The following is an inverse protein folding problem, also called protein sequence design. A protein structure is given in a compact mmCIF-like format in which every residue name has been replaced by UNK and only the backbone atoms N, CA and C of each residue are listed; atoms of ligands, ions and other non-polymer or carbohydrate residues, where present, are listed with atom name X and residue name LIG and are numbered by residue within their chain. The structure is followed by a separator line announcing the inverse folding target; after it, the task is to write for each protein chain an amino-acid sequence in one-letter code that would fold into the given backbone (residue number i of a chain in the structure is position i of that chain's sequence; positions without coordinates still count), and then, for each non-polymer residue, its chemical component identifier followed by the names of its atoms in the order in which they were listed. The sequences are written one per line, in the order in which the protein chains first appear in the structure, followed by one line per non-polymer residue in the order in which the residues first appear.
data_IF_212199358533
#
_entry.id   IF_212199358533
#
_cell.length_a   1.000
_cell.length_b   1.000
_cell.length_c   1.000
_cell.angle_alpha   90.00
_cell.angle_beta   90.00
_cell.angle_gamma   90.00
#
_symmetry.space_group_name_H-M   'P 1'
#
loop_
_entity.id
_entity.type
_entity.pdbx_description
1 polymer ?
#
# COMPACT_ATOMS: atom_id res chain seq x y z
N UNK A 1 6.27 7.48 -12.32
CA UNK A 1 6.82 6.20 -12.32
C UNK A 1 6.06 4.97 -13.18
N UNK A 2 6.33 4.01 -13.43
CA UNK A 2 5.62 3.13 -14.48
C UNK A 2 5.24 2.17 -13.84
N UNK A 3 3.52 1.71 -14.14
CA UNK A 3 2.63 1.05 -13.03
C UNK A 3 3.13 -0.62 -13.77
N UNK A 4 2.86 -0.96 -12.42
CA UNK A 4 3.36 -2.49 -12.87
C UNK A 4 1.78 -3.45 -13.04
N UNK A 5 1.44 -2.95 -14.32
CA UNK A 5 0.46 -3.60 -14.51
C UNK A 5 -0.22 -5.12 -14.30
N UNK A 6 0.17 -6.36 -14.21
CA UNK A 6 0.75 -7.45 -13.68
C UNK A 6 0.27 -7.37 -12.44
N UNK A 7 0.87 -7.12 -11.71
CA UNK A 7 0.16 -6.96 -9.89
C UNK A 7 -0.87 -6.21 -9.77
N UNK A 8 -1.62 -5.26 -10.57
CA UNK A 8 -2.67 -4.30 -10.76
C UNK A 8 -3.75 -5.46 -11.18
N UNK A 9 -3.84 -6.27 -12.00
CA UNK A 9 -4.41 -7.49 -12.70
C UNK A 9 -4.91 -8.42 -11.93
N UNK A 10 -3.65 -8.64 -10.82
CA UNK A 10 -4.02 -9.92 -9.83
C UNK A 10 -4.26 -9.24 -8.39
N UNK A 11 -4.08 -7.91 -7.77
CA UNK A 11 -4.49 -7.69 -6.62
C UNK A 11 -5.22 -6.18 -6.39
N UNK A 12 -6.71 -6.57 -7.29
CA UNK A 12 -7.65 -5.48 -7.29
C UNK A 12 -8.42 -5.49 -5.65
N UNK A 13 -7.95 -4.10 -5.55
CA UNK A 13 -8.67 -3.95 -4.19
C UNK A 13 -10.47 -4.14 -3.79
N UNK A 14 -10.88 -4.59 -3.66
CA UNK A 14 -12.38 -4.57 -3.26
C UNK A 14 -12.87 -3.25 -3.01
N UNK A 15 -14.28 -3.15 -3.71
CA UNK A 15 -14.95 -1.46 -3.48
C UNK A 15 -14.95 -1.27 -1.67
N UNK A 16 -15.53 -2.46 -1.07
CA UNK A 16 -16.30 -3.10 0.17
C UNK A 16 -15.00 -3.39 1.01
N UNK A 17 -13.69 -2.86 0.42
CA UNK A 17 -12.62 -3.54 1.84
C UNK A 17 -12.74 -3.31 2.61
N UNK A 18 -12.95 -4.18 3.57
CA UNK A 18 -12.52 -3.87 5.30
C UNK A 18 -11.29 -2.68 5.43
N UNK A 19 -11.13 -2.18 6.71
CA UNK A 19 -9.51 -1.01 6.52
C UNK A 19 -8.50 -2.33 6.55
N UNK A 20 -8.38 -3.43 6.80
CA UNK A 20 -7.47 -4.08 6.85
C UNK A 20 -6.50 -4.60 5.60
N UNK A 21 -7.73 -4.77 5.01
CA UNK A 21 -7.62 -5.25 3.83
C UNK A 21 -7.10 -4.20 2.57
N UNK A 22 -7.56 -3.22 2.84
CA UNK A 22 -6.94 -1.88 2.34
C UNK A 22 -5.83 -1.54 3.02
N UNK A 23 -5.53 -1.64 4.28
CA UNK A 23 -3.85 -1.32 4.70
C UNK A 23 -3.01 -2.39 3.78
N UNK A 24 -3.47 -3.42 4.06
CA UNK A 24 -2.32 -4.25 3.34
C UNK A 24 -2.35 -4.38 2.02
N UNK A 25 -3.39 -4.34 1.28
CA UNK A 25 -2.80 -3.91 0.26
C UNK A 25 -1.98 -2.63 -0.60
N UNK A 26 -2.38 -1.67 0.53
CA UNK A 26 -1.47 -0.59 0.21
C UNK A 26 -0.33 -0.74 0.50
N UNK A 27 0.36 -1.41 1.47
CA UNK A 27 1.32 -2.11 2.05
C UNK A 27 2.15 -2.71 0.65
N UNK A 28 1.68 -3.86 0.49
CA UNK A 28 2.05 -4.51 -0.59
C UNK A 28 2.24 -3.73 -2.13
N UNK A 29 1.20 -3.01 -2.43
CA UNK A 29 1.08 -1.91 -3.57
C UNK A 29 2.59 -0.89 -3.38
N UNK A 30 2.88 -0.35 -2.20
CA UNK A 30 4.23 0.34 -2.12
C UNK A 30 5.52 -0.80 -2.23
N UNK A 31 5.41 -1.70 -1.96
CA UNK A 31 6.59 -2.41 -2.47
C UNK A 31 6.83 -2.99 -3.59
N UNK A 32 5.24 -3.44 -4.59
CA UNK A 32 5.54 -4.00 -5.54
C UNK A 32 5.84 -2.94 -6.43
N UNK A 33 4.68 -2.10 -6.80
CA UNK A 33 4.51 -1.31 -8.14
C UNK A 33 4.86 0.33 -7.80
N UNK A 34 4.30 0.88 -6.27
CA UNK A 34 3.98 2.31 -5.67
C UNK A 34 4.10 3.46 -6.83
N UNK A 35 3.33 3.22 -7.88
CA UNK A 35 2.76 3.59 -9.07
C UNK A 35 2.09 4.82 -8.44
N UNK A 36 1.50 5.06 -7.11
CA UNK A 36 0.36 6.18 -6.80
C UNK A 36 1.49 5.86 -5.55
N UNK A 37 1.51 7.36 -4.31
CA UNK A 37 1.85 7.71 -3.00
C UNK A 37 0.59 6.96 -2.51
N UNK A 38 0.99 6.09 -0.83
CA UNK A 38 0.10 5.71 0.10
C UNK A 38 -1.34 6.92 0.39
N UNK A 39 -1.97 6.77 0.30
CA UNK A 39 -2.72 7.74 1.23
C UNK A 39 -2.22 8.31 2.40
N UNK A 40 -2.92 9.99 3.18
CA UNK A 40 -2.80 9.92 4.55
C UNK A 40 -3.59 9.35 5.43
N UNK A 41 -4.83 9.01 5.28
CA UNK A 41 -5.28 8.14 6.16
C UNK A 41 -5.34 6.73 6.37
N UNK A 42 -4.23 6.21 5.12
CA UNK A 42 -3.76 4.57 5.54
C UNK A 42 -2.30 4.75 6.40
N UNK A 43 -1.56 5.73 5.91
CA UNK A 43 -0.42 6.52 6.41
C UNK A 43 -0.57 6.55 8.08
N UNK A 44 -1.69 6.96 8.20
CA UNK A 44 -1.92 7.45 10.11
C UNK A 44 -2.40 6.69 10.45
N UNK A 45 -3.52 5.63 9.81
CA UNK A 45 -3.73 4.25 10.47
C UNK A 45 -2.56 3.20 10.79
N UNK A 46 -1.59 3.25 10.01
CA UNK A 46 -0.17 1.93 10.36
C UNK A 46 0.37 2.46 11.00
N UNK A 47 0.83 4.09 11.36
CA UNK A 47 1.65 5.02 12.73
C UNK A 47 0.94 4.61 13.94
N UNK A 48 -0.50 4.98 13.79
CA UNK A 48 -1.01 4.62 14.87
C UNK A 48 -1.50 3.07 15.23
N UNK A 49 -1.19 2.62 14.76
CA UNK A 49 -0.49 0.64 15.27
C UNK A 49 0.85 0.44 15.27
N UNK A 50 1.87 1.68 15.38
CA UNK A 50 2.81 1.35 15.65
C UNK A 50 3.74 0.36 14.22
N UNK A 51 3.07 0.06 13.22
CA UNK A 51 3.33 -0.17 11.84
C UNK A 51 4.42 0.40 11.47
N UNK A 52 5.86 0.08 11.05
CA UNK A 52 6.21 1.68 10.63
C UNK A 52 5.79 1.10 9.32
N UNK A 53 5.23 2.13 8.21
CA UNK A 53 5.13 2.02 6.71
C UNK A 53 6.51 1.56 6.57
N UNK A 54 6.67 0.70 5.67
CA UNK A 54 7.88 0.11 4.42
C UNK A 54 7.85 2.05 3.72
N UNK A 55 9.22 2.57 3.56
CA UNK A 55 9.16 3.57 2.68
C UNK A 55 10.49 3.11 1.90
N UNK A 56 10.21 3.45 0.54
CA UNK A 56 11.28 2.78 -0.54
C UNK A 56 12.73 3.27 -0.50
N UNK A 57 12.89 4.34 1.12
CA UNK A 57 13.77 4.56 1.55
C UNK A 57 14.90 3.45 2.52
N UNK A 58 14.12 3.11 3.34
CA UNK A 58 14.09 1.97 4.89
C UNK A 58 15.04 0.38 3.94
N UNK A 59 14.87 0.19 2.78
CA UNK A 59 15.40 -1.05 2.33
C UNK A 59 16.92 -0.98 1.72
N UNK A 60 17.63 0.35 1.92
CA UNK A 60 18.81 0.60 1.86
C UNK A 60 20.09 0.10 3.02
#
# INVERSE_FOLDING_TARGET
MAINSEWHATHKLPRNAKLEERLNWHIVHAANCGCREMPATIKRELEVRGLTVPSPRSLK
#
